data_IF_987936820321
#
_entry.id   IF_987936820321
#
_cell.length_a   1.000
_cell.length_b   1.000
_cell.length_c   1.000
_cell.angle_alpha   90.00
_cell.angle_beta   90.00
_cell.angle_gamma   90.00
#
_symmetry.space_group_name_H-M   'P 1'
#
loop_
_entity.id
_entity.type
_entity.pdbx_description
1 polymer ?
#
# COMPACT_ATOMS: atom_id res chain seq x y z
N UNK A 1 20.96 7.40 -1.25
CA UNK A 1 20.72 7.27 -1.81
C UNK A 1 20.31 5.45 -1.53
N UNK A 2 19.27 5.07 -1.91
CA UNK A 2 18.81 3.80 -1.06
C UNK A 2 19.51 2.44 -2.56
N UNK A 3 19.34 1.31 -1.57
CA UNK A 3 20.34 -0.11 -2.34
C UNK A 3 19.54 -0.62 -3.24
N UNK A 4 20.17 -0.84 -4.28
CA UNK A 4 18.58 -2.28 -5.31
C UNK A 4 18.13 -2.56 -5.23
N UNK A 5 18.52 -3.41 -3.84
CA UNK A 5 17.43 -4.78 -2.97
C UNK A 5 16.04 -3.69 -2.91
N UNK A 6 16.46 -2.50 -2.22
CA UNK A 6 15.35 -1.90 -1.52
C UNK A 6 14.03 -1.37 -2.11
N UNK A 7 14.59 -1.19 -3.70
CA UNK A 7 14.21 -0.20 -5.17
C UNK A 7 13.06 -1.47 -5.13
N UNK A 8 13.78 -2.22 -5.49
CA UNK A 8 13.10 -4.03 -6.25
C UNK A 8 11.74 -3.86 -5.03
N UNK A 9 12.00 -4.07 -3.84
CA UNK A 9 11.30 -4.44 -3.08
C UNK A 9 9.74 -3.10 -3.04
N UNK A 10 10.24 -1.89 -2.75
CA UNK A 10 8.87 -1.25 -2.74
C UNK A 10 8.59 -1.07 -4.23
N UNK A 11 9.17 -1.59 -5.25
CA UNK A 11 8.80 -1.72 -7.18
C UNK A 11 7.61 -2.69 -6.61
N UNK A 12 7.93 -4.11 -6.66
CA UNK A 12 7.27 -5.55 -6.54
C UNK A 12 5.80 -4.88 -5.46
N UNK A 13 5.68 -4.31 -4.52
CA UNK A 13 5.11 -3.85 -3.08
C UNK A 13 4.27 -2.73 -3.92
N UNK A 14 4.81 -1.45 -4.78
CA UNK A 14 3.73 -0.70 -5.53
C UNK A 14 3.15 -1.36 -6.62
N UNK A 15 3.64 -2.53 -7.16
CA UNK A 15 2.72 -2.92 -8.31
C UNK A 15 1.83 -3.68 -8.17
N UNK A 16 1.73 -4.05 -6.86
CA UNK A 16 0.42 -5.16 -6.35
C UNK A 16 -0.52 -3.53 -5.54
N UNK A 17 0.13 -2.59 -5.25
CA UNK A 17 -1.41 -1.67 -4.52
C UNK A 17 -1.63 -1.31 -5.63
N UNK A 18 -1.01 -0.91 -7.10
CA UNK A 18 -1.20 -0.73 -8.10
C UNK A 18 -2.33 -1.64 -9.02
N UNK A 19 -2.03 -2.88 -8.75
CA UNK A 19 -3.44 -4.25 -9.42
C UNK A 19 -4.44 -4.17 -8.60
N UNK A 20 -4.13 -3.95 -6.92
CA UNK A 20 -5.32 -3.69 -6.01
C UNK A 20 -6.30 -2.44 -6.21
N UNK A 21 -5.66 -1.31 -6.94
CA UNK A 21 -6.32 0.01 -7.22
C UNK A 21 -6.89 -0.03 -8.69
N UNK A 22 -6.70 -1.42 -9.28
CA UNK A 22 -7.47 -1.39 -10.82
C UNK A 22 -8.75 -2.47 -10.43
N UNK A 23 -8.75 -3.43 -9.44
CA UNK A 23 -9.59 -4.00 -9.19
C UNK A 23 -10.70 -3.12 -8.59
N UNK A 24 -10.44 -2.40 -7.46
CA UNK A 24 -11.52 -1.58 -6.83
C UNK A 24 -12.19 -0.48 -7.80
N UNK A 25 -11.23 -0.18 -8.69
CA UNK A 25 -12.30 0.83 -10.22
C UNK A 25 -12.64 -0.32 -11.05
N UNK A 26 -12.61 -1.17 -11.23
CA UNK A 26 -13.88 -2.23 -12.10
C UNK A 26 -14.97 -1.52 -11.82
N UNK A 27 -16.00 -2.13 -13.15
CA UNK A 27 -17.34 -1.64 -12.64
C UNK A 27 -17.81 -2.51 -11.89
N UNK A 28 -17.71 -3.64 -11.82
CA UNK A 28 -17.96 -4.99 -11.56
C UNK A 28 -17.31 -5.11 -10.31
N UNK A 29 -16.98 -4.41 -9.04
CA UNK A 29 -16.45 -4.85 -8.45
C UNK A 29 -16.86 -6.39 -7.56
N UNK A 30 -15.46 -7.46 -7.62
CA UNK A 30 -15.23 -8.50 -6.90
C UNK A 30 -14.52 -8.06 -5.92
N UNK A 31 -15.31 -8.29 -4.83
CA UNK A 31 -14.90 -8.25 -3.01
C UNK A 31 -13.83 -9.32 -3.04
N UNK A 32 -13.91 -10.94 -3.90
CA UNK A 32 -12.95 -12.10 -3.80
C UNK A 32 -11.90 -11.60 -4.04
N UNK A 33 -11.96 -11.19 -5.52
CA UNK A 33 -10.62 -10.60 -6.13
C UNK A 33 -10.42 -9.29 -5.37
N UNK A 34 -10.60 -8.09 -4.57
CA UNK A 34 -10.21 -7.61 -3.98
C UNK A 34 -9.62 -7.80 -2.62
N UNK A 35 -10.07 -9.03 -2.24
CA UNK A 35 -9.52 -9.70 -0.95
C UNK A 35 -8.05 -10.51 -1.05
N UNK A 36 -8.07 -11.07 -2.35
CA UNK A 36 -7.12 -11.67 -2.73
C UNK A 36 -5.55 -10.88 -2.97
N UNK A 37 -6.49 -9.79 -3.63
CA UNK A 37 -5.27 -8.61 -4.19
C UNK A 37 -4.50 -8.00 -2.47
N UNK A 38 -4.97 -7.79 -1.76
CA UNK A 38 -5.39 -7.26 -0.36
C UNK A 38 -3.86 -7.54 0.22
N UNK A 39 -4.24 -9.18 0.53
CA UNK A 39 -3.21 -10.45 0.86
C UNK A 39 -2.00 -10.43 0.21
N UNK A 40 -2.31 -10.72 -1.10
CA UNK A 40 -0.87 -10.25 -1.49
C UNK A 40 -0.11 -9.18 -1.36
N UNK A 41 -0.84 -8.14 -1.29
CA UNK A 41 -0.19 -6.78 -0.65
C UNK A 41 0.33 -6.59 0.54
N UNK A 42 -0.18 -7.42 1.48
CA UNK A 42 0.29 -7.74 2.66
C UNK A 42 1.25 -8.89 2.76
N UNK A 43 1.28 -9.75 2.17
CA UNK A 43 2.24 -10.47 2.04
C UNK A 43 3.33 -10.28 1.67
N UNK A 44 3.49 -9.03 0.64
CA UNK A 44 4.97 -8.18 0.34
C UNK A 44 5.18 -7.02 1.16
N UNK A 45 4.38 -6.76 1.57
CA UNK A 45 4.63 -5.83 2.90
C UNK A 45 5.43 -6.42 4.36
N UNK A 46 4.93 -7.26 4.67
CA UNK A 46 5.44 -8.69 5.80
C UNK A 46 6.71 -9.09 5.42
N UNK A 47 6.88 -9.17 4.09
CA UNK A 47 8.04 -10.62 4.10
C UNK A 47 9.09 -9.45 3.06
N UNK A 48 9.08 -8.11 2.75
CA UNK A 48 9.57 -7.48 1.54
C UNK A 48 9.92 -5.73 2.26
N UNK A 49 9.02 -5.55 3.02
CA UNK A 49 8.98 -4.07 3.18
C UNK A 49 9.60 -3.84 4.78
N UNK A 50 8.87 -4.23 5.84
CA UNK A 50 9.19 -4.61 7.20
C UNK A 50 10.15 -5.13 7.76
N UNK A 51 10.50 -6.36 6.59
CA UNK A 51 12.39 -6.72 6.63
C UNK A 51 13.50 -5.06 6.28
N UNK A 52 13.08 -4.68 6.14
CA UNK A 52 14.21 -3.30 5.63
C UNK A 52 14.44 -2.67 6.63
N UNK A 53 15.49 -2.88 6.57
CA UNK A 53 16.40 -1.75 8.02
C UNK A 53 16.89 -0.57 7.94
N UNK A 54 17.19 0.32 8.78
CA UNK A 54 17.71 1.69 8.44
C UNK A 54 19.31 1.81 8.49
N UNK A 55 19.95 0.39 8.51
CA UNK A 55 21.32 0.18 8.85
C UNK A 55 22.06 0.51 7.45
N UNK A 56 21.51 -0.30 6.61
CA UNK A 56 22.12 -0.20 5.24
C UNK A 56 21.61 1.50 4.22
N UNK A 57 21.13 2.30 5.11
CA UNK A 57 20.63 3.19 4.35
C UNK A 57 21.69 4.62 4.70
N UNK A 58 22.03 5.88 3.68
CA UNK A 58 23.04 6.86 3.17
C UNK A 58 22.57 7.74 4.78
N UNK A 59 23.34 8.02 5.58
CA UNK A 59 23.00 8.99 6.91
C UNK A 59 21.85 10.10 6.15
N UNK A 60 22.44 10.63 5.01
CA UNK A 60 21.46 12.12 4.63
C UNK A 60 20.42 11.52 4.66
N UNK A 61 19.97 10.43 4.63
CA UNK A 61 18.44 10.05 4.04
C UNK A 61 17.59 9.26 4.86
N UNK A 62 18.13 8.62 5.72
CA UNK A 62 17.71 7.73 6.80
C UNK A 62 16.25 8.14 7.85
N UNK A 63 16.60 9.40 7.89
CA UNK A 63 15.52 10.57 8.74
C UNK A 63 14.07 10.29 7.59
N UNK A 64 14.43 10.74 6.12
CA UNK A 64 13.30 10.69 5.60
C UNK A 64 12.37 9.56 5.23
N UNK A 65 13.53 8.54 5.07
CA UNK A 65 13.13 7.06 4.92
C UNK A 65 12.26 6.49 6.28
N UNK A 66 12.81 6.78 7.69
CA UNK A 66 12.39 6.58 8.65
C UNK A 66 11.03 6.96 8.79
N UNK A 67 10.50 8.21 8.14
CA UNK A 67 9.46 8.58 8.38
C UNK A 67 8.36 8.45 6.83
N UNK A 68 8.48 8.07 6.04
CA UNK A 68 8.19 7.35 5.22
C UNK A 68 7.66 6.20 5.27
N UNK A 69 8.71 4.94 5.98
CA UNK A 69 8.03 3.95 6.55
C UNK A 69 7.52 3.63 7.46
N UNK A 70 7.50 4.70 8.58
CA UNK A 70 6.30 5.01 9.45
C UNK A 70 4.66 5.21 9.43
N UNK A 71 4.58 6.06 7.69
CA UNK A 71 3.41 6.34 7.13
C UNK A 71 3.32 4.78 6.27
N UNK A 72 3.99 4.41 5.88
CA UNK A 72 3.78 3.11 4.77
C UNK A 72 2.55 2.27 6.26
N UNK A 73 3.51 2.14 7.00
CA UNK A 73 2.78 1.22 8.49
C UNK A 73 1.73 1.47 8.57
N UNK A 74 1.99 2.93 8.87
CA UNK A 74 0.55 3.05 9.23
C UNK A 74 -1.04 3.24 8.25
N UNK A 75 -0.88 3.34 6.78
CA UNK A 75 -1.60 3.59 5.60
C UNK A 75 -1.52 1.78 5.65
N UNK A 76 -0.83 0.87 5.97
CA UNK A 76 -1.31 -0.85 5.78
C UNK A 76 -2.19 -0.91 6.89
N UNK A 77 -2.21 -0.42 8.00
CA UNK A 77 -3.24 -0.91 9.04
C UNK A 77 -4.51 -0.41 8.95
N UNK A 78 -4.68 1.04 8.57
CA UNK A 78 -5.97 1.76 7.67
C UNK A 78 -6.56 0.90 6.89
N UNK A 79 -5.65 0.60 5.91
CA UNK A 79 -6.33 -0.11 4.19
C UNK A 79 -6.92 -1.29 4.96
N UNK A 80 -6.31 -2.53 6.06
CA UNK A 80 -7.15 -3.39 6.34
C UNK A 80 -8.26 -3.03 6.64
N UNK A 81 -8.36 -1.91 7.55
CA UNK A 81 -9.66 -1.29 8.50
C UNK A 81 -10.80 -0.59 7.41
N UNK A 82 -10.26 -0.52 6.51
CA UNK A 82 -11.47 0.23 5.38
C UNK A 82 -11.96 -0.74 4.51
N UNK A 83 -10.78 -1.93 4.25
CA UNK A 83 -11.16 -3.05 3.71
C UNK A 83 -12.20 -4.00 4.62
N UNK A 84 -12.29 -4.24 5.93
CA UNK A 84 -13.24 -4.60 6.56
C UNK A 84 -14.66 -3.98 6.88
N UNK A 85 -14.55 -2.46 6.46
CA UNK A 85 -15.58 -1.87 6.37
C UNK A 85 -16.56 -1.85 5.17
N UNK A 86 -15.73 -2.37 3.75
CA UNK A 86 -16.29 -1.82 2.86
C UNK A 86 -16.66 -3.88 2.66
N UNK A 87 -16.66 -4.31 3.36
CA UNK A 87 -16.77 -5.58 3.28
C UNK A 87 -18.30 -5.61 3.75
N UNK A 88 -18.29 -5.19 5.16
CA UNK A 88 -19.66 -5.00 6.15
C UNK A 88 -20.68 -4.26 5.33
N UNK A 89 -20.16 -2.91 4.39
CA UNK A 89 -21.10 -2.16 4.12
C UNK A 89 -22.28 -2.90 3.12
N UNK A 90 -23.79 -2.52 3.66
CA UNK A 90 -24.51 -2.88 3.10
C UNK A 90 -25.66 -2.29 1.91
N UNK A 91 -25.01 -0.71 1.83
CA UNK A 91 -25.84 0.17 1.57
C UNK A 91 -24.96 0.33 -0.24
N UNK A 92 -25.30 0.91 -1.02
CA UNK A 92 -24.52 1.29 -2.28
C UNK A 92 -24.03 2.22 -1.32
N UNK A 93 -24.75 3.60 -1.42
CA UNK A 93 -24.02 4.54 -1.38
C UNK A 93 -23.36 4.35 -0.18
N UNK A 94 -22.83 3.86 0.78
CA UNK A 94 -21.77 3.50 2.00
C UNK A 94 -20.56 2.62 1.45
N UNK A 95 -21.07 2.08 0.42
CA UNK A 95 -19.93 1.13 -0.32
C UNK A 95 -19.60 2.05 -1.41
N UNK A 96 -19.59 2.88 -1.93
CA UNK A 96 -19.37 3.78 -2.72
C UNK A 96 -18.14 4.85 -2.00
N UNK A 97 -18.60 5.52 -0.91
CA UNK A 97 -17.94 6.09 -0.16
C UNK A 97 -16.63 5.82 0.43
N UNK A 98 -16.38 4.47 0.80
CA UNK A 98 -15.88 3.54 1.15
C UNK A 98 -14.63 2.99 0.67
N UNK A 99 -15.47 2.20 -0.69
CA UNK A 99 -14.23 2.47 -2.20
C UNK A 99 -14.08 3.61 -2.31
N UNK A 100 -14.23 5.12 -2.39
CA UNK A 100 -13.27 5.85 -2.29
C UNK A 100 -11.90 6.58 -1.42
N UNK A 101 -13.03 6.08 -0.12
CA UNK A 101 -11.39 6.32 0.69
C UNK A 101 -10.30 5.11 0.70
N UNK A 102 -11.30 3.99 0.30
CA UNK A 102 -9.53 2.60 -0.50
C UNK A 102 -8.48 3.17 -1.26
N UNK A 103 -9.55 3.54 -2.32
CA UNK A 103 -8.53 4.40 -3.49
C UNK A 103 -7.73 5.27 -2.88
N UNK A 104 -8.27 6.76 -2.18
CA UNK A 104 -7.51 7.28 -1.85
C UNK A 104 -6.10 7.11 -1.39
N UNK A 105 -6.35 5.76 -0.41
CA UNK A 105 -5.45 5.20 0.75
C UNK A 105 -4.45 4.80 -0.30
N UNK A 106 -4.61 4.08 -1.51
CA UNK A 106 -3.47 3.41 -2.05
C UNK A 106 -3.14 4.15 -3.02
N UNK A 107 -3.91 5.31 -3.34
CA UNK A 107 -2.76 6.28 -4.20
C UNK A 107 -1.67 7.00 -2.86
N UNK A 108 -1.95 7.17 -1.99
CA UNK A 108 -1.06 7.51 -0.69
C UNK A 108 -0.22 6.72 -0.40
N UNK A 109 -0.11 5.33 -0.25
CA UNK A 109 0.88 4.50 -0.42
C UNK A 109 1.54 4.62 -1.59
N UNK A 110 0.67 4.23 -3.10
CA UNK A 110 1.80 4.24 -3.63
C UNK A 110 2.66 5.42 -4.13
N UNK A 111 2.28 6.48 -3.83
CA UNK A 111 3.29 8.22 -3.93
C UNK A 111 4.03 7.63 -2.88
N UNK A 112 3.99 7.12 -1.70
CA UNK A 112 5.24 6.88 -1.07
C UNK A 112 6.18 5.85 -1.49
N UNK A 113 5.74 4.87 -2.12
CA UNK A 113 6.61 4.19 -2.70
C UNK A 113 7.37 5.04 -3.75
N UNK A 114 6.66 5.82 -4.72
CA UNK A 114 7.77 6.19 -5.27
C UNK A 114 8.89 7.47 -5.08
N UNK A 115 8.26 8.04 -4.27
CA UNK A 115 9.23 9.00 -3.43
C UNK A 115 10.26 8.71 -3.61
N UNK A 116 10.27 7.36 -2.56
CA UNK A 116 11.35 6.52 -2.16
C UNK A 116 11.73 6.27 -3.38
N UNK A 117 11.56 6.12 -4.43
CA UNK A 117 12.54 5.35 -5.66
C UNK A 117 12.80 6.19 -6.63
N UNK A 118 12.40 7.83 -6.20
CA UNK A 118 13.14 8.87 -7.08
C UNK A 118 13.88 9.74 -6.42
N UNK A 119 14.56 9.41 -5.29
CA UNK A 119 14.68 10.38 -4.44
C UNK A 119 16.46 9.99 -3.99
#
# INVERSE_FOLDING_TARGET
>A
MLLPSYYQNYQAFQQALEQMGRTITATDLELAMLRENFREVQQLFQSKILTLSADDIAPDFVSRWQSLQTEIHRQMRLLETDLMLLQASRSSSTRFSRQTGLKNRLNTLIKYCQELRTS
#
